data_IF_095263085670
#
_entry.id   IF_095263085670
#
_cell.length_a   1.000
_cell.length_b   1.000
_cell.length_c   1.000
_cell.angle_alpha   90.00
_cell.angle_beta   90.00
_cell.angle_gamma   90.00
#
_symmetry.space_group_name_H-M   'P 1'
#
loop_
_entity.id
_entity.type
_entity.pdbx_description
1 polymer ?
#
# COMPACT_ATOMS: atom_id res chain seq x y z
N UNK A 1 39.39 56.01 -41.44
CA UNK A 1 39.73 54.78 -40.75
C UNK A 1 40.10 55.09 -39.03
N UNK A 2 38.33 55.80 -38.19
CA UNK A 2 38.80 56.28 -37.02
C UNK A 2 37.61 55.77 -36.19
N UNK A 3 37.08 54.34 -35.76
CA UNK A 3 36.01 54.05 -35.29
C UNK A 3 37.03 53.36 -34.35
N UNK A 4 36.93 54.21 -32.61
CA UNK A 4 37.58 53.59 -31.32
C UNK A 4 38.86 53.72 -31.29
N UNK A 5 39.32 55.78 -30.82
CA UNK A 5 40.00 56.02 -30.55
C UNK A 5 39.95 56.06 -28.83
N UNK A 6 40.31 55.83 -27.82
CA UNK A 6 39.84 55.96 -26.59
C UNK A 6 39.67 57.40 -26.07
N UNK A 7 38.30 57.61 -25.12
CA UNK A 7 37.53 58.73 -25.10
C UNK A 7 38.66 59.84 -24.70
N UNK A 8 39.79 60.02 -24.15
CA UNK A 8 41.04 60.64 -23.83
C UNK A 8 41.60 61.36 -25.33
N UNK A 9 41.52 60.39 -26.24
CA UNK A 9 42.01 60.94 -27.26
C UNK A 9 40.78 61.54 -28.31
N UNK A 10 39.88 61.43 -28.27
CA UNK A 10 38.71 62.06 -29.20
C UNK A 10 38.75 63.38 -28.41
N UNK A 11 38.62 63.37 -27.15
CA UNK A 11 38.56 64.80 -26.43
C UNK A 11 39.76 65.62 -26.75
N UNK A 12 40.99 65.06 -26.61
CA UNK A 12 42.10 66.19 -28.01
C UNK A 12 42.12 66.30 -29.04
N UNK A 13 41.56 65.48 -30.27
CA UNK A 13 41.50 65.75 -31.07
C UNK A 13 40.19 67.07 -31.56
N UNK A 14 39.26 66.78 -30.84
CA UNK A 14 37.81 67.92 -30.93
C UNK A 14 38.73 69.04 -30.39
N UNK A 15 39.97 69.79 -29.86
CA UNK A 15 40.66 70.48 -29.51
C UNK A 15 41.64 71.18 -30.33
N UNK A 16 41.59 69.77 -31.59
CA UNK A 16 42.56 70.78 -32.70
C UNK A 16 44.33 70.26 -32.76
N UNK A 17 44.52 69.56 -30.81
CA UNK A 17 45.97 69.38 -30.63
C UNK A 17 46.45 68.64 -31.32
N UNK A 18 47.82 69.12 -31.66
CA UNK A 18 48.73 67.57 -32.05
C UNK A 18 49.34 66.59 -31.01
N UNK A 19 49.05 65.21 -31.25
CA UNK A 19 49.48 64.22 -30.37
C UNK A 19 50.50 63.86 -31.12
N UNK A 20 51.56 63.16 -30.63
CA UNK A 20 52.34 62.30 -30.94
C UNK A 20 52.23 61.01 -31.14
N UNK A 21 52.04 60.18 -32.41
CA UNK A 21 52.17 58.95 -33.14
C UNK A 21 51.92 58.13 -31.55
N UNK A 22 53.28 57.69 -30.69
CA UNK A 22 53.74 57.26 -30.10
C UNK A 22 52.31 56.91 -28.67
N UNK A 23 52.38 58.40 -28.30
CA UNK A 23 51.32 58.51 -27.16
C UNK A 23 49.81 57.75 -27.39
N UNK A 24 49.42 57.76 -29.16
CA UNK A 24 48.42 57.21 -29.96
C UNK A 24 48.02 55.97 -29.63
N UNK A 25 49.43 55.26 -29.88
CA UNK A 25 49.72 53.71 -30.03
C UNK A 25 49.85 53.05 -28.70
N UNK A 26 50.22 53.74 -28.07
CA UNK A 26 50.14 53.44 -26.50
C UNK A 26 49.00 53.33 -25.75
N UNK A 27 48.25 54.59 -25.74
CA UNK A 27 46.72 54.28 -25.33
C UNK A 27 45.89 53.52 -26.05
N UNK A 28 45.79 53.20 -27.42
CA UNK A 28 45.36 52.22 -28.00
C UNK A 28 45.74 50.48 -27.82
N UNK A 29 47.02 50.67 -27.24
CA UNK A 29 47.68 49.33 -26.73
C UNK A 29 46.71 49.07 -25.70
N UNK A 30 46.88 49.96 -24.47
CA UNK A 30 46.30 49.81 -23.09
C UNK A 30 44.84 49.59 -22.97
N UNK A 31 44.15 50.04 -24.05
CA UNK A 31 42.70 50.18 -24.44
C UNK A 31 42.41 48.57 -24.73
N UNK A 32 42.86 47.37 -25.76
CA UNK A 32 43.13 46.43 -25.83
C UNK A 32 43.65 45.45 -25.20
N UNK A 33 44.46 45.71 -24.23
CA UNK A 33 45.10 44.78 -23.19
C UNK A 33 43.74 44.57 -22.09
N UNK A 34 43.43 45.97 -22.18
CA UNK A 34 42.18 46.07 -20.89
C UNK A 34 41.19 45.52 -20.70
N UNK A 35 40.72 45.62 -22.35
CA UNK A 35 39.75 44.67 -23.33
C UNK A 35 39.95 43.14 -23.20
N UNK A 36 40.80 43.23 -23.56
CA UNK A 36 41.24 40.88 -23.55
C UNK A 36 41.29 40.88 -22.25
N UNK A 37 42.52 41.28 -21.39
CA UNK A 37 41.62 41.28 -19.81
C UNK A 37 40.40 40.99 -19.31
N UNK A 38 39.48 41.87 -19.60
CA UNK A 38 38.12 41.66 -19.12
C UNK A 38 37.62 40.61 -19.56
N UNK A 39 37.57 40.48 -21.49
CA UNK A 39 37.10 39.13 -21.87
C UNK A 39 37.77 37.80 -21.43
N UNK A 40 38.93 37.66 -20.80
CA UNK A 40 39.40 36.65 -20.09
C UNK A 40 38.85 36.74 -18.98
N UNK A 41 38.81 37.63 -18.14
CA UNK A 41 38.44 37.43 -16.67
C UNK A 41 36.87 37.32 -16.95
N UNK A 42 35.73 37.67 -17.90
CA UNK A 42 34.45 36.70 -17.69
C UNK A 42 34.32 35.68 -18.49
N UNK A 43 35.60 35.22 -19.60
CA UNK A 43 35.30 33.44 -19.75
C UNK A 43 35.73 33.12 -18.32
N UNK A 44 37.07 32.98 -17.43
CA UNK A 44 36.93 32.58 -16.22
C UNK A 44 35.82 32.63 -15.43
N UNK A 45 35.15 33.68 -15.00
CA UNK A 45 33.95 33.90 -14.20
C UNK A 45 32.79 32.62 -14.59
N UNK A 46 32.35 33.21 -15.97
CA UNK A 46 31.37 32.05 -16.44
C UNK A 46 31.70 30.93 -16.25
N UNK A 47 33.19 30.48 -16.36
CA UNK A 47 33.61 28.82 -16.52
C UNK A 47 33.20 28.31 -14.74
N UNK A 48 33.80 29.13 -13.74
CA UNK A 48 33.33 28.84 -12.24
C UNK A 48 32.48 29.00 -12.12
N UNK A 49 31.15 29.72 -12.53
CA UNK A 49 29.93 29.65 -12.35
C UNK A 49 28.92 28.53 -12.85
N UNK A 50 29.50 27.73 -14.15
CA UNK A 50 29.25 26.83 -14.98
C UNK A 50 29.67 25.62 -13.98
N UNK A 51 30.61 25.48 -13.73
CA UNK A 51 31.51 24.64 -12.73
C UNK A 51 30.66 24.25 -11.49
N UNK A 52 30.68 25.50 -10.81
CA UNK A 52 29.80 25.45 -9.42
C UNK A 52 28.24 25.11 -9.63
N UNK A 53 27.65 25.07 -10.66
CA UNK A 53 26.59 24.73 -10.83
C UNK A 53 26.41 23.15 -11.12
N UNK A 54 27.56 22.94 -11.41
CA UNK A 54 27.61 21.20 -11.59
C UNK A 54 27.80 20.37 -10.27
N UNK A 55 28.19 21.25 -9.90
CA UNK A 55 28.84 21.05 -8.64
C UNK A 55 27.71 21.12 -7.70
N UNK A 56 26.76 21.76 -7.83
CA UNK A 56 25.44 22.10 -6.76
C UNK A 56 24.82 20.86 -7.14
N UNK A 57 24.21 21.00 -8.71
CA UNK A 57 23.39 19.55 -9.04
C UNK A 57 23.97 18.16 -8.52
N UNK A 58 25.10 17.93 -8.90
CA UNK A 58 25.44 16.50 -8.79
C UNK A 58 25.58 16.44 -6.80
N UNK A 59 25.74 17.35 -6.25
CA UNK A 59 25.76 16.98 -4.87
C UNK A 59 24.56 17.01 -4.32
N UNK A 60 23.35 17.50 -4.71
CA UNK A 60 22.08 17.97 -4.76
C UNK A 60 21.26 16.18 -5.23
N UNK A 61 22.04 15.94 -6.52
CA UNK A 61 21.45 14.36 -6.76
C UNK A 61 22.23 13.29 -6.18
N UNK A 62 23.03 13.65 -5.64
CA UNK A 62 24.04 12.42 -4.91
C UNK A 62 23.04 12.15 -3.45
N UNK A 63 22.91 13.65 -2.83
CA UNK A 63 22.36 13.80 -1.01
C UNK A 63 20.93 12.78 -1.42
N UNK A 64 20.26 13.38 -2.24
CA UNK A 64 18.51 13.08 -2.65
C UNK A 64 18.80 11.49 -2.82
N UNK A 65 19.83 11.00 -3.71
CA UNK A 65 19.68 9.32 -3.78
C UNK A 65 19.61 9.06 -2.56
N UNK A 66 20.99 9.32 -1.87
CA UNK A 66 21.41 8.73 -0.19
C UNK A 66 20.45 8.45 0.80
N UNK A 67 19.46 9.89 0.51
CA UNK A 67 17.87 10.03 1.90
C UNK A 67 17.40 9.01 1.28
N UNK A 68 16.76 8.81 -0.41
CA UNK A 68 16.06 7.83 -0.41
C UNK A 68 16.76 6.37 -0.17
N UNK A 69 17.61 5.79 -0.18
CA UNK A 69 18.37 4.65 -0.01
C UNK A 69 18.55 4.63 1.42
N UNK A 70 18.40 5.46 1.88
CA UNK A 70 18.00 5.67 3.69
C UNK A 70 17.06 5.30 3.89
N UNK A 71 16.00 5.84 3.51
CA UNK A 71 14.74 6.29 4.09
C UNK A 71 13.77 5.29 3.58
N UNK A 72 13.88 4.65 2.46
CA UNK A 72 12.76 3.51 1.56
C UNK A 72 12.69 2.39 2.43
N UNK A 73 13.97 1.83 2.89
CA UNK A 73 14.07 0.50 3.97
C UNK A 73 13.07 0.85 5.48
N UNK A 74 13.54 2.11 5.40
CA UNK A 74 12.64 2.25 6.99
C UNK A 74 10.97 2.41 6.89
N UNK A 75 10.90 2.82 5.77
CA UNK A 75 9.48 3.00 5.12
C UNK A 75 8.70 1.41 5.58
N UNK A 76 9.56 1.03 3.90
CA UNK A 76 9.04 -0.59 4.25
C UNK A 76 9.05 -1.52 4.91
N UNK A 77 10.24 -1.30 6.00
CA UNK A 77 10.31 -2.26 7.70
C UNK A 77 8.96 -1.81 7.74
N UNK A 78 8.56 -0.31 8.24
CA UNK A 78 7.28 -0.04 8.88
C UNK A 78 6.10 -0.40 8.50
N UNK A 79 5.94 -0.67 7.12
CA UNK A 79 4.92 -0.77 7.18
C UNK A 79 4.37 -2.38 6.37
N UNK A 80 5.79 -2.98 6.79
CA UNK A 80 5.83 -4.48 6.70
C UNK A 80 5.19 -5.03 8.06
N UNK A 81 5.83 -4.47 9.67
CA UNK A 81 5.28 -4.29 10.87
C UNK A 81 4.20 -4.33 10.98
N UNK A 82 3.30 -3.20 9.96
CA UNK A 82 1.91 -2.99 10.25
C UNK A 82 1.28 -4.08 9.48
N UNK A 83 1.76 -4.71 8.04
CA UNK A 83 0.73 -5.56 7.82
C UNK A 83 1.07 -6.95 8.51
N UNK A 84 2.15 -6.95 9.36
CA UNK A 84 1.89 -7.90 10.29
C UNK A 84 1.17 -8.10 11.08
N UNK A 85 0.80 -6.59 12.22
CA UNK A 85 0.40 -6.62 13.10
C UNK A 85 -1.41 -7.06 12.83
N UNK A 86 -1.97 -6.12 11.57
CA UNK A 86 -2.99 -6.37 10.84
C UNK A 86 -3.34 -7.47 10.32
N UNK A 87 -2.16 -8.59 10.23
CA UNK A 87 -2.62 -9.72 10.19
C UNK A 87 -3.03 -10.74 11.20
N UNK A 88 -2.28 -10.50 12.06
CA UNK A 88 -2.35 -11.48 13.75
C UNK A 88 -3.55 -10.65 14.60
N UNK A 89 -4.02 -9.29 14.25
CA UNK A 89 -5.37 -9.11 14.45
C UNK A 89 -6.28 -9.68 14.12
N UNK A 90 -6.29 -9.32 12.46
CA UNK A 90 -7.29 -9.99 12.23
C UNK A 90 -7.66 -11.79 12.08
N UNK A 91 -6.59 -12.45 12.24
CA UNK A 91 -6.40 -13.95 12.76
C UNK A 91 -6.49 -14.15 14.25
N UNK A 92 -6.34 -13.04 15.16
CA UNK A 92 -7.30 -12.88 16.58
C UNK A 92 -8.81 -12.93 16.30
N UNK A 93 -9.16 -11.76 15.96
CA UNK A 93 -10.54 -11.42 15.41
C UNK A 93 -11.30 -12.75 14.72
N UNK A 94 -11.03 -13.18 13.85
CA UNK A 94 -11.18 -14.55 13.28
C UNK A 94 -11.82 -15.80 14.57
N UNK A 95 -10.72 -16.05 15.08
CA UNK A 95 -10.82 -17.15 16.30
C UNK A 95 -11.25 -16.93 17.06
N UNK A 96 -11.55 -15.19 17.28
CA UNK A 96 -12.22 -15.02 18.56
C UNK A 96 -14.20 -15.09 18.27
N UNK A 97 -14.29 -14.32 17.02
CA UNK A 97 -15.56 -15.28 16.51
C UNK A 97 -15.56 -16.55 16.22
N UNK A 98 -14.63 -17.32 16.20
CA UNK A 98 -14.79 -18.99 15.95
C UNK A 98 -15.42 -19.40 16.70
N UNK A 99 -15.00 -18.65 18.35
CA UNK A 99 -15.48 -19.32 20.13
C UNK A 99 -16.44 -18.29 20.04
N UNK A 100 -17.13 -17.65 19.64
CA UNK A 100 -17.91 -16.96 20.08
C UNK A 100 -19.31 -17.72 19.37
N UNK A 101 -19.30 -18.09 18.36
CA UNK A 101 -20.32 -18.84 16.93
C UNK A 101 -20.37 -20.42 18.21
N UNK A 102 -19.21 -20.64 18.29
CA UNK A 102 -18.66 -21.89 18.76
C UNK A 102 -20.02 -22.41 20.07
N UNK A 103 -19.69 -20.96 20.81
CA UNK A 103 -20.83 -20.57 22.27
C UNK A 103 -22.17 -20.46 21.38
N UNK A 104 -22.71 -20.07 20.60
CA UNK A 104 -23.78 -19.64 20.08
C UNK A 104 -24.41 -20.39 19.69
N UNK A 105 -23.66 -21.66 19.05
CA UNK A 105 -24.26 -23.16 18.66
C UNK A 105 -25.11 -23.65 19.76
N UNK A 106 -24.58 -23.79 21.81
CA UNK A 106 -25.00 -24.12 22.35
C UNK A 106 -26.33 -23.61 22.54
N UNK A 107 -26.92 -22.49 22.12
CA UNK A 107 -27.99 -22.09 22.64
C UNK A 107 -29.02 -22.65 21.83
N UNK A 108 -30.29 -23.40 23.19
CA UNK A 108 -31.26 -24.10 22.35
C UNK A 108 -31.85 -23.54 21.56
N UNK A 109 -32.35 -22.55 21.34
CA UNK A 109 -33.77 -22.14 20.12
C UNK A 109 -32.53 -21.69 19.32
N UNK A 110 -31.32 -21.35 19.11
CA UNK A 110 -30.48 -21.20 17.92
C UNK A 110 -30.35 -22.49 17.39
N UNK A 111 -29.76 -24.07 18.15
CA UNK A 111 -29.79 -24.93 17.64
C UNK A 111 -31.17 -25.70 17.22
N UNK A 112 -32.72 -25.70 17.83
CA UNK A 112 -34.05 -25.45 16.63
C UNK A 112 -34.25 -24.86 15.92
N UNK A 113 -33.88 -24.00 15.46
CA UNK A 113 -33.56 -23.27 13.76
C UNK A 113 -33.02 -23.80 13.12
N UNK A 114 -31.48 -23.89 13.41
CA UNK A 114 -30.33 -24.81 12.76
C UNK A 114 -31.19 -26.28 12.09
N UNK A 115 -31.51 -26.78 13.20
CA UNK A 115 -32.79 -27.87 12.98
C UNK A 115 -33.76 -28.21 11.88
N UNK A 116 -34.78 -26.45 12.36
CA UNK A 116 -35.42 -26.92 11.15
C UNK A 116 -35.24 -26.48 9.54
N UNK A 117 -33.91 -25.17 9.50
CA UNK A 117 -33.38 -25.45 8.41
C UNK A 117 -32.88 -26.33 7.57
N UNK A 118 -32.08 -27.58 8.27
CA UNK A 118 -32.09 -28.48 7.77
C UNK A 118 -32.40 -29.60 7.36
N UNK A 119 -33.79 -29.70 8.18
CA UNK A 119 -34.86 -30.66 7.46
C UNK A 119 -35.61 -30.31 6.62
N UNK A 120 -35.73 -28.71 6.03
CA UNK A 120 -36.32 -27.68 5.47
C UNK A 120 -35.62 -28.16 4.08
N UNK A 121 -34.65 -28.27 4.08
CA UNK A 121 -34.11 -28.03 3.22
C UNK A 121 -33.58 -29.52 2.65
N UNK A 122 -33.58 -30.38 3.06
CA UNK A 122 -33.71 -32.12 2.66
C UNK A 122 -35.33 -32.99 2.87
N UNK A 123 -36.12 -31.69 3.34
CA UNK A 123 -37.51 -32.53 3.57
C UNK A 123 -37.73 -33.70 2.18
N UNK A 124 -36.95 -33.32 1.26
CA UNK A 124 -37.59 -33.95 -0.27
C UNK A 124 -36.53 -35.23 -0.71
N UNK A 125 -35.74 -35.39 -0.05
CA UNK A 125 -34.50 -36.52 -0.16
C UNK A 125 -35.59 -37.97 0.93
N UNK A 126 -34.65 -39.01 -0.13
CA UNK A 126 -35.71 -40.22 0.22
C UNK A 126 -34.93 -40.52 1.75
N UNK A 127 -35.81 -41.04 2.69
CA UNK A 127 -35.32 -41.78 4.01
C UNK A 127 -34.29 -41.00 4.84
N UNK A 128 -35.17 -40.00 5.04
CA UNK A 128 -34.37 -38.45 6.04
C UNK A 128 -34.60 -39.25 8.00
N UNK A 129 -33.64 -39.38 8.64
CA UNK A 129 -33.56 -39.49 9.76
C UNK A 129 -32.93 -38.32 10.81
N UNK A 130 -32.85 -37.61 11.62
CA UNK A 130 -32.39 -36.52 12.20
C UNK A 130 -32.10 -37.72 13.62
N UNK A 131 -30.70 -37.16 13.83
CA UNK A 131 -29.89 -37.97 15.03
C UNK A 131 -29.38 -36.59 16.20
N UNK A 132 -30.14 -36.41 17.18
CA UNK A 132 -30.09 -35.06 18.08
C UNK A 132 -29.18 -35.16 19.51
N UNK A 133 -28.52 -34.38 20.16
CA UNK A 133 -27.67 -34.78 21.28
C UNK A 133 -28.71 -35.24 22.57
N UNK A 134 -28.86 -35.76 22.87
CA UNK A 134 -29.62 -35.86 24.28
C UNK A 134 -29.92 -35.31 25.49
N UNK A 135 -29.28 -34.37 25.48
CA UNK A 135 -30.08 -32.78 26.28
C UNK A 135 -31.04 -32.41 25.45
N UNK A 136 -31.11 -32.36 24.17
CA UNK A 136 -32.49 -31.78 23.35
C UNK A 136 -33.48 -32.43 23.53
N UNK A 137 -33.70 -33.72 23.79
CA UNK A 137 -34.70 -34.59 24.44
C UNK A 137 -35.90 -33.80 25.26
N UNK A 138 -35.10 -33.60 26.53
CA UNK A 138 -36.69 -32.70 27.45
C UNK A 138 -36.82 -31.40 26.49
N UNK A 139 -36.51 -30.94 25.94
CA UNK A 139 -36.52 -29.60 25.10
C UNK A 139 -37.34 -29.78 23.32
N UNK A 140 -37.28 -30.76 23.29
CA UNK A 140 -38.53 -31.41 22.16
C UNK A 140 -39.74 -30.64 21.94
N UNK A 141 -40.71 -30.72 23.47
CA UNK A 141 -41.66 -30.70 24.40
C UNK A 141 -42.43 -29.38 23.74
N UNK A 142 -41.58 -28.15 23.50
CA UNK A 142 -41.39 -26.60 23.37
C UNK A 142 -41.44 -26.56 21.71
N UNK A 143 -40.93 -27.48 20.86
CA UNK A 143 -40.97 -26.68 19.27
C UNK A 143 -41.54 -27.94 19.02
N UNK A 144 -42.26 -27.66 17.74
CA UNK A 144 -43.20 -28.38 17.24
C UNK A 144 -42.86 -29.69 16.43
N UNK A 145 -43.78 -30.78 16.36
CA UNK A 145 -43.07 -32.00 15.71
C UNK A 145 -42.39 -32.18 14.45
N UNK A 146 -40.86 -33.10 14.56
CA UNK A 146 -40.31 -32.68 13.27
C UNK A 146 -41.33 -33.88 12.13
N UNK A 147 -40.93 -33.59 10.76
CA UNK A 147 -41.81 -34.24 9.91
C UNK A 147 -41.07 -35.60 9.58
N UNK A 148 -39.95 -35.54 9.92
CA UNK A 148 -38.51 -36.60 9.94
C UNK A 148 -38.31 -36.95 11.32
N UNK A 149 -38.35 -38.82 11.47
CA UNK A 149 -37.83 -39.38 12.60
C UNK A 149 -36.74 -39.05 13.25
N UNK A 150 -37.06 -39.19 15.19
CA UNK A 150 -35.79 -38.26 15.16
C UNK A 150 -35.45 -39.61 16.80
N UNK A 151 -33.69 -39.58 16.48
CA UNK A 151 -33.24 -40.51 17.35
C UNK A 151 -32.13 -39.23 18.14
N UNK A 152 -31.72 -40.27 19.23
CA UNK A 152 -30.80 -39.75 20.26
C UNK A 152 -29.62 -40.13 20.49
N UNK A 153 -28.37 -39.34 20.71
CA UNK A 153 -27.21 -39.86 20.97
C UNK A 153 -26.51 -38.90 21.94
N UNK A 154 -25.06 -39.05 22.80
CA UNK A 154 -24.43 -38.50 23.77
C UNK A 154 -23.57 -37.36 23.37
N UNK A 155 -23.36 -37.23 22.01
CA UNK A 155 -22.40 -36.29 21.44
C UNK A 155 -23.14 -35.24 21.42
N UNK A 156 -22.11 -34.11 21.21
CA UNK A 156 -23.01 -32.16 20.74
C UNK A 156 -23.57 -31.73 19.72
N UNK A 157 -23.02 -32.74 18.57
CA UNK A 157 -23.41 -32.91 17.16
C UNK A 157 -24.59 -32.88 16.58
N UNK A 158 -24.84 -32.43 15.75
CA UNK A 158 -26.50 -32.50 15.07
C UNK A 158 -26.34 -33.63 14.16
N UNK A 159 -26.99 -34.84 13.70
CA UNK A 159 -26.22 -35.45 12.41
C UNK A 159 -28.08 -35.88 11.73
N UNK A 160 -28.06 -35.35 10.66
CA UNK A 160 -29.02 -35.56 9.39
C UNK A 160 -28.27 -36.89 8.61
N UNK A 161 -29.11 -37.86 8.63
CA UNK A 161 -28.96 -38.96 7.47
C UNK A 161 -30.27 -39.10 6.78
N UNK A 162 -29.45 -39.17 5.01
CA UNK A 162 -30.10 -39.04 4.21
C UNK A 162 -29.83 -40.62 3.22
N UNK A 163 -31.11 -41.41 3.51
CA UNK A 163 -30.07 -42.25 2.88
C UNK A 163 -29.29 -42.90 3.05
N UNK A 164 -27.91 -42.94 2.33
CA UNK A 164 -26.66 -43.51 2.54
C UNK A 164 -25.83 -42.56 3.38
N UNK A 165 -26.29 -41.52 3.10
CA UNK A 165 -25.13 -39.85 3.59
C UNK A 165 -25.42 -39.43 4.72
N UNK A 166 -24.50 -39.61 5.60
CA UNK A 166 -24.62 -38.84 7.53
C UNK A 166 -23.69 -37.45 6.90
N UNK A 167 -24.82 -35.89 7.18
CA UNK A 167 -24.43 -34.92 7.08
C UNK A 167 -24.56 -34.19 8.76
N UNK A 168 -22.91 -34.11 9.22
CA UNK A 168 -22.47 -33.62 10.39
C UNK A 168 -22.46 -32.15 10.44
N UNK A 169 -23.32 -31.40 11.70
CA UNK A 169 -23.32 -30.13 12.07
C UNK A 169 -22.64 -30.59 13.60
N UNK A 170 -21.53 -29.96 13.08
CA UNK A 170 -21.13 -29.68 14.81
C UNK A 170 -21.04 -28.18 15.26
N UNK A 171 -20.59 -28.01 16.43
CA UNK A 171 -19.94 -26.52 16.55
C UNK A 171 -18.89 -25.99 15.75
N UNK A 172 -18.09 -26.47 15.42
CA UNK A 172 -16.55 -26.42 15.12
C UNK A 172 -17.12 -26.03 13.32
N UNK A 173 -17.54 -26.62 12.75
CA UNK A 173 -18.68 -26.96 11.45
C UNK A 173 -19.26 -25.77 11.10
N UNK A 174 -19.62 -25.62 11.81
CA UNK A 174 -20.74 -24.51 12.13
C UNK A 174 -20.47 -22.88 12.14
N UNK A 175 -19.40 -23.05 13.49
CA UNK A 175 -18.33 -21.45 13.55
C UNK A 175 -17.70 -21.22 12.51
N UNK A 176 -16.76 -22.04 11.61
CA UNK A 176 -16.15 -22.23 10.58
C UNK A 176 -16.63 -21.77 9.66
N UNK A 177 -17.86 -22.18 9.06
CA UNK A 177 -18.35 -22.13 7.75
C UNK A 177 -19.24 -20.38 7.99
N UNK A 178 -19.91 -19.98 8.58
CA UNK A 178 -20.36 -18.75 9.42
C UNK A 178 -18.99 -17.42 9.20
N UNK A 179 -17.97 -18.48 9.71
CA UNK A 179 -16.89 -17.14 9.81
C UNK A 179 -15.96 -17.12 8.15
N UNK A 180 -16.15 -18.09 7.29
CA UNK A 180 -15.94 -17.61 5.90
C UNK A 180 -17.15 -16.97 5.35
N UNK A 181 -18.14 -17.30 5.77
CA UNK A 181 -19.41 -16.12 4.92
C UNK A 181 -19.06 -15.25 5.26
N UNK A 182 -19.00 -14.94 6.55
CA UNK A 182 -18.99 -13.37 6.96
C UNK A 182 -17.42 -12.94 6.74
N UNK A 183 -16.15 -13.68 6.58
CA UNK A 183 -15.23 -13.09 5.61
C UNK A 183 -14.90 -12.71 4.64
N UNK A 184 -15.65 -13.63 3.49
CA UNK A 184 -15.88 -14.01 2.11
C UNK A 184 -16.74 -12.14 1.88
N UNK A 185 -17.90 -11.90 2.70
CA UNK A 185 -18.03 -10.63 2.69
C UNK A 185 -17.71 -9.22 2.63
N UNK A 186 -16.74 -9.35 3.50
CA UNK A 186 -15.64 -8.04 4.44
C UNK A 186 -15.10 -7.95 3.21
N UNK A 187 -14.58 -9.18 2.50
CA UNK A 187 -12.92 -8.89 1.65
C UNK A 187 -13.36 -9.41 0.35
N UNK A 188 -13.77 -8.48 -0.22
CA UNK A 188 -13.86 -8.95 -1.87
C UNK A 188 -12.68 -8.92 -2.00
N UNK A 189 -12.60 -10.46 -2.89
CA UNK A 189 -11.57 -11.19 -3.95
C UNK A 189 -11.00 -10.21 -4.69
N UNK A 190 -10.33 -8.82 -4.51
CA UNK A 190 -9.55 -8.06 -5.28
C UNK A 190 -7.66 -8.66 -5.07
N UNK A 191 -8.10 -9.88 -5.83
CA UNK A 191 -6.13 -10.01 -6.37
C UNK A 191 -6.22 -9.04 -7.38
N UNK A 192 -5.85 -7.57 -7.12
CA UNK A 192 -4.83 -6.61 -7.86
C UNK A 192 -3.48 -7.34 -7.33
N UNK A 193 -3.58 -7.84 -8.71
CA UNK A 193 -2.07 -8.41 -8.68
C UNK A 193 -1.14 -7.14 -8.45
N UNK A 194 -0.18 -7.20 -7.55
CA UNK A 194 0.46 -6.00 -7.52
C UNK A 194 2.01 -6.88 -8.09
N UNK A 195 1.50 -7.12 -9.44
CA UNK A 195 3.28 -7.64 -10.31
C UNK A 195 3.39 -5.70 -10.75
N UNK A 196 4.03 -5.08 -9.64
CA UNK A 196 4.40 -4.32 -10.16
C UNK A 196 5.95 -4.33 -10.39
N UNK A 197 6.59 -4.98 -12.03
CA UNK A 197 7.74 -4.44 -11.98
C UNK A 197 8.09 -3.12 -12.21
N UNK A 198 8.89 -2.99 -11.08
CA UNK A 198 9.47 -1.33 -12.04
C UNK A 198 11.12 -1.79 -12.25
N UNK A 199 11.15 -1.50 -13.67
CA UNK A 199 12.50 -1.38 -14.19
C UNK A 199 12.51 -0.12 -14.27
#
# INVERSE_FOLDING_TARGET
MCRLLPDSLLSHIRHGVLIKHRHVSALCRLSNLTRQANQYAARLIKQAEDTAEQHRKAGFDAGFQQGLAQAMPELMRVMNEYKLVIHQNLAGAVSGLEKELTAFFDDTGIRFQLIYQLVEQFAAECECELILPAELKKKMTEYPDFTVPVSFHFSRNIILRTGKKLLYLTPETFAREKTTQINARVVPDSTADISGEYL
#
